data_IF_087082141054
#
_entry.id   IF_087082141054
#
_cell.length_a   1.000
_cell.length_b   1.000
_cell.length_c   1.000
_cell.angle_alpha   90.00
_cell.angle_beta   90.00
_cell.angle_gamma   90.00
#
_symmetry.space_group_name_H-M   'P 1'
#
loop_
_entity.id
_entity.type
_entity.pdbx_description
1 polymer ?
#
# COMPACT_ATOMS: atom_id res chain seq x y z
N UNK A 1 -8.18 15.69 4.53
CA UNK A 1 -6.87 14.69 4.34
C UNK A 1 -5.66 14.40 4.87
N UNK A 2 -5.00 15.92 4.53
CA UNK A 2 -3.61 15.57 5.20
C UNK A 2 -3.64 15.71 6.90
N UNK A 3 -3.97 16.50 7.43
CA UNK A 3 -4.15 16.74 8.86
C UNK A 3 -5.16 15.30 9.39
N UNK A 4 -6.09 14.76 8.89
CA UNK A 4 -6.46 13.42 9.66
C UNK A 4 -5.33 12.46 9.60
N UNK A 5 -4.83 12.46 8.27
CA UNK A 5 -3.79 11.34 7.85
C UNK A 5 -2.36 11.83 8.93
N UNK A 6 -2.06 12.83 8.85
CA UNK A 6 -1.13 13.19 9.64
C UNK A 6 -1.16 12.47 11.19
N UNK A 7 -1.92 13.12 11.93
CA UNK A 7 -3.02 12.40 13.05
C UNK A 7 -3.04 10.85 13.45
N UNK A 8 -3.34 10.42 12.46
CA UNK A 8 -3.17 9.57 12.39
C UNK A 8 -2.01 8.15 12.44
N UNK A 9 -1.13 9.12 11.87
CA UNK A 9 0.46 8.28 11.78
C UNK A 9 0.70 8.66 13.11
N UNK A 10 0.58 9.79 13.73
CA UNK A 10 1.40 10.34 15.14
C UNK A 10 0.22 9.27 16.13
N UNK A 11 -0.76 9.30 16.27
CA UNK A 11 -1.41 8.28 16.99
C UNK A 11 -1.05 6.63 16.87
N UNK A 12 -0.70 6.13 15.98
CA UNK A 12 -0.25 4.97 15.66
C UNK A 12 1.33 4.55 15.40
N UNK A 13 1.66 5.85 15.80
CA UNK A 13 3.42 5.81 15.30
C UNK A 13 3.91 4.96 14.03
N UNK A 14 3.49 5.34 12.94
CA UNK A 14 3.53 5.15 11.99
C UNK A 14 4.99 5.23 11.54
N UNK A 15 5.49 6.31 11.53
CA UNK A 15 6.12 7.12 11.01
C UNK A 15 6.70 8.17 11.58
N UNK A 16 7.94 7.94 11.70
CA UNK A 16 8.89 9.72 12.51
C UNK A 16 8.69 10.63 11.69
N UNK A 17 8.91 12.08 12.03
CA UNK A 17 9.39 12.66 11.93
C UNK A 17 10.70 13.26 10.75
N UNK A 18 10.53 13.55 9.67
CA UNK A 18 11.00 13.18 8.52
C UNK A 18 12.30 11.63 7.98
N UNK A 19 11.41 10.93 8.53
CA UNK A 19 11.78 9.21 8.35
C UNK A 19 11.59 9.30 6.80
N UNK A 20 12.74 8.39 5.91
CA UNK A 20 12.51 8.17 4.89
C UNK A 20 11.83 6.64 4.39
N UNK A 21 10.45 7.07 3.80
CA UNK A 21 9.78 5.62 3.53
C UNK A 21 9.48 5.28 2.72
N UNK A 22 9.64 4.21 1.70
CA UNK A 22 9.00 3.35 0.47
C UNK A 22 7.67 3.44 0.24
N UNK A 23 7.07 4.00 -0.81
CA UNK A 23 5.99 4.63 -1.02
C UNK A 23 5.42 3.68 -2.44
N UNK A 24 4.32 2.86 -1.59
CA UNK A 24 4.43 1.98 -2.70
C UNK A 24 2.82 2.81 -3.83
N UNK A 25 3.32 3.14 -5.51
CA UNK A 25 2.16 3.85 -5.90
C UNK A 25 2.04 2.80 -7.13
N UNK A 26 0.84 2.43 -7.46
CA UNK A 26 0.19 1.96 -8.30
C UNK A 26 -0.26 2.86 -9.71
N UNK A 27 -0.18 4.15 -9.42
CA UNK A 27 -1.17 5.01 -9.73
C UNK A 27 -2.31 5.18 -10.07
N UNK A 28 -3.23 4.55 -9.52
CA UNK A 28 -4.70 4.88 -8.88
C UNK A 28 -4.69 6.26 -7.62
N UNK A 29 -6.05 6.40 -7.35
CA UNK A 29 -6.75 7.43 -6.49
C UNK A 29 -5.31 7.09 -5.17
N UNK A 30 -5.67 6.08 -4.32
CA UNK A 30 -5.36 5.82 -3.46
C UNK A 30 -3.82 5.72 -3.36
N UNK A 31 -3.12 5.15 -3.82
CA UNK A 31 -1.60 5.26 -4.08
C UNK A 31 -1.01 6.73 -4.41
N UNK A 32 -2.10 7.67 -5.28
CA UNK A 32 -1.31 9.08 -5.43
C UNK A 32 -1.87 9.80 -4.23
N UNK A 33 -2.43 9.51 -3.83
CA UNK A 33 -3.22 10.61 -2.40
C UNK A 33 -2.11 10.11 -1.14
N UNK A 34 -2.25 9.30 -1.02
CA UNK A 34 -1.05 8.43 -0.10
C UNK A 34 0.54 9.54 -0.59
N UNK A 35 1.20 9.37 -1.80
CA UNK A 35 2.11 9.97 -1.94
C UNK A 35 2.29 11.70 -1.74
N UNK A 36 0.84 12.25 -2.05
CA UNK A 36 0.60 13.48 -2.38
C UNK A 36 0.82 13.76 -0.64
N UNK A 37 -0.08 13.23 0.45
CA UNK A 37 0.05 13.38 1.97
C UNK A 37 1.41 13.39 2.45
N UNK A 38 1.92 12.23 1.88
CA UNK A 38 3.48 11.99 2.68
C UNK A 38 4.49 13.01 2.11
N UNK A 39 4.19 13.37 0.83
CA UNK A 39 5.28 14.83 0.13
C UNK A 39 4.99 15.88 1.11
N UNK A 40 4.00 16.17 1.29
CA UNK A 40 3.50 17.07 2.16
C UNK A 40 3.62 17.28 3.34
N UNK A 41 3.48 16.02 4.17
CA UNK A 41 3.62 15.92 5.87
C UNK A 41 5.13 16.19 5.90
N UNK A 42 6.38 15.85 5.04
CA UNK A 42 7.72 16.20 4.70
C UNK A 42 8.45 14.97 5.30
N UNK A 43 7.89 13.80 4.82
CA UNK A 43 8.66 12.29 4.77
C UNK A 43 9.37 12.81 3.52
N UNK A 44 10.66 11.67 3.62
CA UNK A 44 11.70 11.98 2.35
C UNK A 44 11.17 10.41 1.76
N UNK A 45 10.43 10.58 0.96
CA UNK A 45 9.66 9.47 0.03
C UNK A 45 10.58 9.08 -1.06
N UNK A 46 10.61 7.67 -1.14
CA UNK A 46 11.14 7.22 -2.71
C UNK A 46 9.89 5.79 -3.05
N UNK A 47 9.69 6.10 -4.62
CA UNK A 47 8.03 5.49 -4.96
C UNK A 47 8.87 4.12 -5.35
N UNK A 48 8.09 3.04 -5.27
CA UNK A 48 8.11 1.96 -6.03
C UNK A 48 7.20 1.77 -6.89
N UNK A 49 7.03 1.56 -7.97
CA UNK A 49 6.50 1.13 -8.79
C UNK A 49 6.25 -0.29 -9.69
N UNK A 50 5.25 -1.25 -9.17
CA UNK A 50 5.33 -2.78 -10.20
C UNK A 50 5.24 -2.58 -10.77
N UNK A 51 5.21 -3.08 -12.40
CA UNK A 51 4.63 -3.13 -13.02
C UNK A 51 4.56 -4.65 -13.37
N UNK A 52 3.75 -5.07 -13.57
CA UNK A 52 3.23 -6.87 -13.77
C UNK A 52 2.68 -7.69 -14.95
N UNK A 53 2.68 -6.78 -15.54
CA UNK A 53 2.95 -6.49 -17.28
C UNK A 53 1.08 -7.77 -17.61
N UNK A 54 0.45 -7.27 -16.73
CA UNK A 54 -0.98 -8.58 -16.67
C UNK A 54 -1.88 -7.48 -17.79
N UNK A 55 -1.98 -6.52 -17.91
CA UNK A 55 -2.71 -5.82 -18.62
C UNK A 55 -1.92 -5.05 -20.10
N UNK A 56 -0.89 -5.53 -20.86
CA UNK A 56 -0.44 -5.27 -22.02
C UNK A 56 0.07 -4.14 -21.67
N UNK A 57 -0.46 -3.11 -23.23
CA UNK A 57 0.08 -1.76 -22.64
C UNK A 57 -0.11 -0.67 -21.83
N UNK A 58 -1.64 -1.11 -21.09
CA UNK A 58 -2.24 -0.10 -20.32
C UNK A 58 -0.40 -0.59 -18.62
N UNK A 59 -0.63 -1.53 -18.88
CA UNK A 59 0.57 -1.66 -17.50
C UNK A 59 1.82 -1.01 -17.90
N UNK A 60 2.53 -0.33 -19.21
CA UNK A 60 2.91 0.40 -19.56
C UNK A 60 2.86 2.50 -19.42
N UNK A 61 1.40 2.17 -20.03
CA UNK A 61 1.29 3.64 -19.73
C UNK A 61 0.87 3.92 -18.44
N UNK A 62 0.46 2.81 -17.29
CA UNK A 62 0.46 3.36 -15.69
C UNK A 62 1.59 3.38 -15.36
N UNK A 63 2.97 2.89 -15.95
CA UNK A 63 4.33 3.45 -15.18
C UNK A 63 4.89 4.49 -15.85
N UNK A 64 4.20 4.98 -16.61
CA UNK A 64 4.73 6.23 -17.35
C UNK A 64 3.97 7.55 -17.13
N UNK A 65 2.59 7.05 -15.98
CA UNK A 65 2.07 7.96 -15.83
C UNK A 65 2.46 8.30 -14.42
N UNK A 66 2.70 7.03 -13.57
CA UNK A 66 3.56 7.11 -12.00
C UNK A 66 5.04 7.88 -12.34
N UNK A 67 5.69 7.83 -13.59
CA UNK A 67 6.63 8.60 -13.06
C UNK A 67 6.59 9.97 -13.41
N UNK A 68 5.79 10.55 -14.45
CA UNK A 68 5.18 12.06 -14.57
C UNK A 68 4.58 12.41 -13.24
N UNK A 69 3.99 11.64 -12.94
CA UNK A 69 3.08 12.23 -11.52
C UNK A 69 4.20 12.71 -10.12
N UNK A 70 5.09 11.50 -9.84
CA UNK A 70 6.20 11.55 -9.19
C UNK A 70 7.07 13.20 -9.20
N UNK A 71 7.26 13.15 -10.66
CA UNK A 71 8.04 14.79 -10.93
C UNK A 71 6.47 15.92 -10.10
N UNK A 72 6.11 15.95 -11.09
CA UNK A 72 4.45 16.79 -11.01
C UNK A 72 4.49 16.71 -9.43
N UNK A 73 4.11 16.33 -8.51
CA UNK A 73 3.78 15.97 -7.00
C UNK A 73 4.93 16.97 -6.38
N UNK A 74 6.46 16.64 -6.71
CA UNK A 74 7.31 16.92 -6.17
C UNK A 74 7.77 18.73 -6.59
N UNK A 75 6.92 18.88 -7.68
CA UNK A 75 7.11 20.48 -8.50
C UNK A 75 6.04 21.07 -7.39
N UNK A 76 5.32 20.59 -6.99
CA UNK A 76 4.05 21.30 -6.45
C UNK A 76 4.35 21.55 -4.96
N UNK A 77 5.32 20.85 -4.54
CA UNK A 77 5.38 21.62 -3.05
C UNK A 77 6.28 22.91 -2.70
N UNK A 78 5.26 23.30 -1.66
CA UNK A 78 5.57 24.85 -1.42
C UNK A 78 6.75 25.27 -0.90
N UNK A 79 7.73 24.10 -0.57
CA UNK A 79 9.27 24.32 -0.26
C UNK A 79 9.74 22.68 -0.60
N UNK A 80 10.70 22.97 -1.15
CA UNK A 80 11.76 21.42 -2.12
C UNK A 80 12.79 21.44 -0.46
N UNK A 81 12.46 20.55 0.07
CA UNK A 81 13.63 20.06 0.99
C UNK A 81 14.71 19.08 0.47
N UNK A 82 15.61 19.50 1.06
CA UNK A 82 17.21 19.72 0.90
C UNK A 82 17.44 18.13 0.07
N UNK A 83 16.72 16.99 0.95
CA UNK A 83 16.70 15.65 -0.05
C UNK A 83 16.23 15.54 -1.46
N UNK A 84 14.70 16.39 -1.58
CA UNK A 84 14.66 16.47 -3.00
C UNK A 84 15.46 17.33 -4.05
N UNK A 85 16.61 17.58 -3.97
CA UNK A 85 17.38 18.63 -4.74
C UNK A 85 17.52 17.73 -5.98
N UNK A 86 17.54 16.49 -6.06
CA UNK A 86 18.42 16.05 -7.48
C UNK A 86 16.88 15.05 -7.77
N UNK A 87 15.43 15.97 -7.77
CA UNK A 87 14.21 15.05 -7.99
C UNK A 87 13.40 13.99 -7.00
N UNK A 88 12.32 13.58 -6.58
CA UNK A 88 11.76 12.37 -6.34
C UNK A 88 12.29 11.34 -7.07
N UNK A 89 12.89 10.32 -6.06
CA UNK A 89 13.80 8.98 -6.72
C UNK A 89 12.22 7.71 -6.77
N UNK A 90 12.55 7.12 -8.03
CA UNK A 90 11.32 6.34 -9.04
C UNK A 90 11.99 5.17 -8.81
N UNK A 91 11.66 4.10 -8.59
CA UNK A 91 11.95 2.82 -8.83
C UNK A 91 10.63 1.84 -9.69
N UNK A 92 11.12 1.47 -10.61
CA UNK A 92 10.23 0.32 -11.39
C UNK A 92 10.71 -1.02 -11.44
N UNK A 93 9.82 -1.83 -10.87
CA UNK A 93 10.48 -3.48 -11.55
C UNK A 93 9.08 -4.23 -12.16
N UNK A 94 9.55 -4.25 -13.65
CA UNK A 94 9.21 -5.52 -14.01
C UNK A 94 9.11 -7.06 -13.60
N UNK A 95 7.71 -7.50 -13.68
CA UNK A 95 7.16 -8.95 -13.33
C UNK A 95 7.43 -9.51 -14.62
N UNK A 96 7.57 -10.90 -14.77
CA UNK A 96 6.91 -11.64 -14.84
C UNK A 96 6.16 -12.92 -14.01
N UNK A 97 4.80 -12.06 -14.25
CA UNK A 97 3.98 -12.67 -13.33
C UNK A 97 3.40 -14.14 -13.52
N UNK A 98 3.36 -14.15 -14.49
CA UNK A 98 2.88 -15.06 -15.72
C UNK A 98 3.53 -16.66 -15.06
N UNK A 99 4.69 -16.65 -15.92
CA UNK A 99 5.79 -17.78 -15.79
C UNK A 99 6.08 -18.06 -13.92
N UNK A 100 6.49 -16.77 -13.34
CA UNK A 100 6.55 -17.67 -12.05
C UNK A 100 5.24 -17.99 -11.19
N UNK A 101 3.96 -17.12 -11.16
CA UNK A 101 2.63 -17.93 -10.85
C UNK A 101 2.90 -19.51 -11.23
N UNK A 102 3.08 -19.72 -12.83
CA UNK A 102 2.57 -21.19 -12.84
C UNK A 102 4.17 -21.98 -12.58
N UNK A 103 5.39 -21.48 -11.95
CA UNK A 103 6.21 -22.60 -11.45
C UNK A 103 6.19 -22.35 -9.87
N UNK A 104 5.72 -22.04 -9.75
CA UNK A 104 5.32 -21.70 -8.03
C UNK A 104 3.65 -22.65 -7.65
N UNK A 105 3.31 -22.56 -9.17
CA UNK A 105 1.42 -23.36 -9.28
C UNK A 105 0.46 -22.27 -7.92
N UNK A 106 0.46 -21.10 -7.91
CA UNK A 106 -0.13 -20.39 -7.21
C UNK A 106 -1.04 -19.52 -8.47
N UNK A 107 -2.14 -18.70 -7.24
CA UNK A 107 -3.00 -17.83 -8.11
C UNK A 107 -2.02 -16.48 -8.96
N UNK A 108 -2.39 -15.60 -9.65
CA UNK A 108 -1.64 -14.62 -10.12
C UNK A 108 -1.81 -13.93 -9.31
N UNK A 109 -3.17 -13.29 -8.51
CA UNK A 109 -3.05 -12.51 -7.37
C UNK A 109 -1.83 -12.91 -6.19
N UNK A 110 -1.76 -14.13 -5.67
CA UNK A 110 -0.47 -14.33 -4.83
C UNK A 110 0.79 -14.26 -5.07
N UNK A 111 1.00 -14.70 -6.35
CA UNK A 111 2.32 -14.50 -7.30
C UNK A 111 2.79 -12.97 -7.30
N UNK A 112 1.79 -12.12 -7.92
CA UNK A 112 2.04 -10.95 -7.90
C UNK A 112 2.03 -10.00 -5.93
N UNK A 113 1.44 -10.57 -4.91
CA UNK A 113 1.84 -10.25 -3.89
C UNK A 113 3.20 -10.67 -3.25
N UNK A 114 3.27 -12.14 -3.86
CA UNK A 114 4.83 -12.07 -3.26
C UNK A 114 6.04 -11.45 -4.03
N UNK A 115 5.81 -11.23 -5.43
CA UNK A 115 7.22 -10.65 -6.02
C UNK A 115 6.65 -9.39 -5.50
N UNK A 116 6.35 -8.70 -5.32
CA UNK A 116 5.63 -7.09 -4.67
C UNK A 116 6.67 -6.98 -3.69
N UNK A 117 6.31 -8.01 -2.29
CA UNK A 117 6.79 -7.53 -1.03
C UNK A 117 8.00 -8.14 -1.09
N UNK A 118 8.51 -9.08 -1.33
CA UNK A 118 9.87 -9.07 -2.25
C UNK A 118 10.35 -8.14 -2.49
N UNK A 119 10.12 -7.82 -3.57
CA UNK A 119 11.11 -6.66 -4.34
C UNK A 119 10.81 -5.19 -3.04
N UNK A 120 10.34 -4.99 -2.45
CA UNK A 120 9.62 -4.05 -1.66
C UNK A 120 11.00 -4.06 -0.30
N UNK A 121 10.92 -5.25 0.05
CA UNK A 121 12.02 -5.53 1.12
C UNK A 121 13.51 -5.62 0.53
N UNK A 122 13.37 -6.13 -0.28
CA UNK A 122 14.78 -5.54 -0.98
C UNK A 122 15.03 -3.73 -1.71
N UNK A 123 14.54 -3.60 -2.02
CA UNK A 123 14.66 -1.79 -2.40
C UNK A 123 14.71 -1.02 -0.83
N UNK A 124 13.87 -1.47 0.10
CA UNK A 124 14.01 -0.63 1.11
C UNK A 124 15.08 -0.31 1.75
N UNK A 125 15.61 -1.83 1.67
CA UNK A 125 17.15 -1.89 2.44
C UNK A 125 18.25 -1.35 1.56
N UNK A 126 18.20 -1.67 -0.22
CA UNK A 126 18.97 -0.97 -0.57
C UNK A 126 18.52 0.46 -0.37
N UNK A 127 17.81 1.62 0.02
CA UNK A 127 17.75 2.73 0.14
C UNK A 127 17.38 3.22 0.94
N UNK A 128 17.83 2.78 2.03
CA UNK A 128 17.78 3.14 3.61
C UNK A 128 16.24 3.39 3.68
N UNK A 129 14.95 2.80 3.15
CA UNK A 129 13.80 2.96 4.13
C UNK A 129 13.93 2.02 4.95
N UNK A 130 13.03 2.78 6.16
CA UNK A 130 12.87 1.58 7.21
C UNK A 130 11.61 1.07 7.09
N UNK A 131 10.59 1.80 6.41
CA UNK A 131 9.15 1.06 6.01
C UNK A 131 8.60 1.23 4.90
N UNK A 132 7.15 0.61 4.55
CA UNK A 132 7.08 0.55 3.13
C UNK A 132 5.75 1.16 3.46
N UNK A 133 4.98 2.57 3.06
CA UNK A 133 3.86 3.05 3.24
C UNK A 133 2.89 2.38 1.38
N UNK A 134 2.04 1.53 2.57
CA UNK A 134 0.72 1.39 1.60
C UNK A 134 -0.83 1.93 1.60
N UNK A 135 -1.07 2.10 0.27
CA UNK A 135 -2.36 2.81 0.52
C UNK A 135 -3.68 2.00 0.27
N UNK A 136 -3.73 1.18 1.44
CA UNK A 136 -4.98 0.60 2.26
C UNK A 136 -6.10 1.33 2.79
N UNK A 137 -7.13 1.00 2.47
CA UNK A 137 -7.69 2.58 3.41
C UNK A 137 -9.31 1.76 3.95
N UNK A 138 -9.81 2.56 4.16
CA UNK A 138 -11.17 1.98 5.34
C UNK A 138 -12.05 1.24 4.39
N UNK A 139 -12.06 1.01 3.54
CA UNK A 139 -13.03 0.38 2.76
C UNK A 139 -12.51 -0.88 2.49
N UNK A 140 -10.74 -1.26 1.90
CA UNK A 140 -10.16 -2.16 2.25
C UNK A 140 -10.39 -2.62 3.75
N UNK A 141 -10.27 -2.08 4.33
CA UNK A 141 -10.89 -2.54 5.94
C UNK A 141 -12.23 -3.29 6.17
N UNK A 142 -12.92 -2.84 5.80
CA UNK A 142 -14.51 -3.24 5.73
C UNK A 142 -14.45 -4.37 4.72
N UNK A 143 -13.86 -4.37 3.81
CA UNK A 143 -13.56 -5.63 3.01
C UNK A 143 -13.10 -6.91 3.38
N UNK A 144 -12.15 -6.49 4.16
CA UNK A 144 -11.19 -7.99 4.92
C UNK A 144 -11.79 -8.48 6.16
N UNK A 145 -12.66 -7.62 6.73
CA UNK A 145 -13.57 -7.79 7.66
C UNK A 145 -14.57 -8.94 7.09
N UNK A 146 -15.50 -8.47 6.18
CA UNK A 146 -16.17 -9.21 5.70
C UNK A 146 -16.19 -10.13 5.21
N UNK A 147 -14.99 -10.18 4.25
CA UNK A 147 -14.27 -11.43 4.37
C UNK A 147 -14.10 -12.72 5.36
N UNK A 148 -13.20 -11.75 6.38
CA UNK A 148 -13.22 -12.67 7.37
C UNK A 148 -14.34 -13.80 7.91
N UNK A 149 -15.26 -12.73 8.22
CA UNK A 149 -16.52 -13.54 8.88
C UNK A 149 -17.32 -14.13 8.03
N UNK A 150 -17.34 -14.08 6.67
CA UNK A 150 -17.80 -14.80 5.55
C UNK A 150 -16.84 -16.34 5.74
N UNK A 151 -15.66 -16.82 5.86
CA UNK A 151 -14.41 -17.43 6.26
C UNK A 151 -15.15 -18.25 7.47
N UNK A 152 -16.04 -18.10 8.71
CA UNK A 152 -16.58 -18.29 9.84
C UNK A 152 -14.74 -18.03 10.96
N UNK A 153 -14.51 -16.16 10.88
CA UNK A 153 -13.19 -15.86 11.46
C UNK A 153 -13.69 -16.00 13.17
N UNK A 154 -12.54 -16.12 13.68
CA UNK A 154 -12.07 -15.74 15.22
C UNK A 154 -12.03 -14.22 15.42
N UNK A 155 -11.57 -14.40 16.48
CA UNK A 155 -11.39 -12.57 17.01
C UNK A 155 -10.24 -12.19 16.03
N UNK A 156 -8.77 -12.94 15.86
CA UNK A 156 -7.85 -12.36 14.97
C UNK A 156 -8.46 -12.01 13.43
N UNK A 157 -9.59 -12.72 13.08
CA UNK A 157 -9.62 -12.29 11.86
C UNK A 157 -10.71 -11.08 11.65
N UNK A 158 -11.70 -11.10 13.21
CA UNK A 158 -12.07 -9.66 13.19
C UNK A 158 -11.44 -8.40 13.17
N UNK A 159 -9.77 -8.36 13.83
CA UNK A 159 -9.06 -7.20 13.65
C UNK A 159 -8.72 -7.02 12.58
N UNK A 160 -9.14 -7.45 11.52
CA UNK A 160 -8.98 -7.03 10.11
C UNK A 160 -7.36 -6.91 9.32
N UNK A 161 -7.02 -5.43 9.04
CA UNK A 161 -5.39 -5.30 8.60
C UNK A 161 -4.86 -4.44 10.00
N UNK A 162 -3.83 -4.72 10.24
CA UNK A 162 -3.12 -3.80 11.15
C UNK A 162 -2.53 -2.07 10.61
N UNK A 163 -2.57 -1.36 10.92
CA UNK A 163 -2.39 -0.03 10.92
C UNK A 163 -0.79 -0.39 10.73
N UNK A 164 0.35 -0.73 11.05
CA UNK A 164 1.40 -1.35 11.12
C UNK A 164 1.88 -3.24 11.18
N UNK A 165 2.42 -3.49 10.44
CA UNK A 165 2.87 -5.09 10.15
C UNK A 165 4.39 -5.36 9.48
N UNK A 166 5.06 -5.99 10.48
CA UNK A 166 6.52 -6.90 10.09
C UNK A 166 5.74 -8.18 9.26
N UNK A 167 6.54 -7.85 8.29
CA UNK A 167 6.66 -9.03 7.56
C UNK A 167 7.36 -9.55 7.71
N UNK A 168 7.98 -11.02 7.16
CA UNK A 168 8.84 -11.81 7.16
C UNK A 168 8.91 -12.23 5.54
N UNK A 169 10.12 -11.87 4.82
CA UNK A 169 10.26 -12.52 3.80
C UNK A 169 10.88 -13.21 3.22
N UNK A 170 10.68 -14.18 2.86
CA UNK A 170 11.28 -15.50 2.34
C UNK A 170 12.40 -14.74 1.38
N UNK A 171 13.91 -15.52 1.30
CA UNK A 171 14.40 -15.21 0.52
C UNK A 171 14.57 -16.03 -0.65
N UNK A 172 13.95 -16.88 -1.06
CA UNK A 172 13.99 -17.85 -2.02
C UNK A 172 14.32 -16.97 -3.27
N UNK A 173 15.53 -17.31 -3.47
CA UNK A 173 16.47 -16.87 -5.49
C UNK A 173 16.46 -15.22 -5.39
N UNK A 174 17.07 -15.21 -4.21
CA UNK A 174 17.90 -14.02 -4.40
C UNK A 174 19.44 -14.01 -5.03
N UNK A 175 19.51 -13.02 -5.95
CA UNK A 175 20.75 -13.09 -6.63
C UNK A 175 22.48 -13.38 -5.78
N UNK A 176 22.95 -14.30 -6.54
CA UNK A 176 24.57 -14.75 -5.41
C UNK A 176 24.82 -13.70 -4.58
N UNK A 177 24.69 -12.17 -5.06
CA UNK A 177 24.67 -10.86 -4.37
C UNK A 177 24.39 -10.45 -3.74
N UNK A 178 22.54 -10.85 -3.27
CA UNK A 178 21.78 -10.46 -2.94
C UNK A 178 21.41 -11.41 -0.91
N UNK A 179 22.41 -12.51 -1.83
CA UNK A 179 22.49 -13.88 -0.74
C UNK A 179 23.03 -13.64 0.47
N UNK A 180 24.61 -12.32 0.18
CA UNK A 180 25.43 -12.79 0.82
C UNK A 180 24.92 -11.62 2.36
N UNK A 181 24.20 -10.59 1.94
CA UNK A 181 23.96 -10.40 3.37
C UNK A 181 22.40 -10.48 4.26
N UNK A 182 22.04 -11.46 4.20
CA UNK A 182 20.85 -11.87 4.41
C UNK A 182 21.16 -12.18 6.42
N UNK A 183 20.20 -11.95 7.23
CA UNK A 183 20.16 -12.29 8.62
C UNK A 183 20.25 -13.71 8.88
N UNK A 184 21.04 -14.31 9.58
CA UNK A 184 21.42 -15.44 10.28
C UNK A 184 20.10 -16.60 10.08
N UNK A 185 18.99 -16.63 9.41
CA UNK A 185 17.61 -17.23 9.11
C UNK A 185 17.17 -17.00 7.66
N UNK A 186 18.06 -16.33 7.04
CA UNK A 186 17.33 -16.13 5.29
C UNK A 186 16.00 -15.29 4.92
N UNK A 187 15.66 -14.83 6.06
CA UNK A 187 14.84 -14.04 5.57
C UNK A 187 14.94 -12.15 5.85
N UNK A 188 14.45 -11.53 5.47
CA UNK A 188 14.13 -10.09 5.31
C UNK A 188 12.60 -9.68 6.41
N UNK A 189 13.29 -9.01 7.10
CA UNK A 189 11.92 -8.45 7.47
C UNK A 189 11.74 -7.00 6.76
N UNK A 190 10.35 -6.75 6.35
CA UNK A 190 9.57 -5.67 5.95
C UNK A 190 8.49 -5.08 7.11
N UNK A 191 8.83 -3.88 7.45
CA UNK A 191 7.72 -3.10 7.97
C UNK A 191 6.81 -2.39 7.05
N UNK A 192 5.47 -2.66 7.11
CA UNK A 192 4.41 -2.05 6.14
C UNK A 192 3.22 -1.18 6.71
N UNK A 193 3.34 -0.11 6.74
CA UNK A 193 2.66 1.27 7.35
C UNK A 193 1.84 1.04 6.29
N UNK A 194 0.15 1.27 7.22
CA UNK A 194 -1.10 1.86 6.21
C UNK A 194 -1.67 3.29 6.39
N UNK A 195 -0.96 4.35 6.26
CA UNK A 195 -1.78 5.92 6.57
C UNK A 195 -3.12 5.73 6.63
N UNK A 196 -3.76 5.39 5.19
CA UNK A 196 -5.09 5.89 4.90
C UNK A 196 -5.65 4.98 5.65
N UNK A 197 -5.63 4.30 6.04
CA UNK A 197 -6.66 3.15 7.15
C UNK A 197 -7.72 4.77 7.87
N UNK A 198 -7.39 5.47 8.04
CA UNK A 198 -8.23 6.65 8.76
C UNK A 198 -9.48 7.32 7.91
N UNK A 199 -8.99 6.52 6.37
CA UNK A 199 -9.85 7.50 5.17
C UNK A 199 -10.64 6.45 4.59
N UNK A 200 -11.99 6.85 4.09
CA UNK A 200 -12.42 6.48 3.15
C UNK A 200 -12.01 6.64 1.37
N UNK A 201 -12.19 6.15 0.76
CA UNK A 201 -12.03 6.19 -0.97
C UNK A 201 -12.82 6.80 -1.58
N UNK A 202 -14.03 7.20 -1.52
CA UNK A 202 -14.72 8.49 -1.57
C UNK A 202 -14.22 9.93 -1.61
N UNK A 203 -13.84 9.95 0.01
CA UNK A 203 -12.61 11.06 0.39
C UNK A 203 -11.74 11.40 0.02
N UNK A 204 -10.89 10.20 -0.59
CA UNK A 204 -9.48 10.50 -1.08
C UNK A 204 -9.83 10.81 -2.69
N UNK A 205 -10.83 10.48 -3.26
CA UNK A 205 -11.26 10.90 -4.53
C UNK A 205 -11.43 12.41 -4.53
N UNK A 206 -12.32 12.97 -4.12
CA UNK A 206 -12.89 13.94 -3.31
C UNK A 206 -11.83 15.12 -3.09
N UNK A 207 -10.87 14.50 -2.00
CA UNK A 207 -9.38 15.34 -2.25
C UNK A 207 -8.61 15.98 -3.17
N UNK A 208 -8.21 14.33 -4.32
CA UNK A 208 -7.09 14.19 -5.29
C UNK A 208 -8.39 15.36 -6.44
N UNK A 209 -9.49 15.59 -6.28
CA UNK A 209 -10.14 15.96 -7.60
C UNK A 209 -10.22 17.22 -7.18
N UNK A 210 -10.94 17.53 -6.42
CA UNK A 210 -11.65 18.94 -5.61
C UNK A 210 -10.57 19.43 -5.08
N UNK A 211 -9.82 19.09 -4.36
CA UNK A 211 -8.89 20.04 -3.43
C UNK A 211 -7.61 20.27 -3.91
N UNK A 212 -7.16 19.15 -4.82
CA UNK A 212 -5.77 19.19 -5.40
C UNK A 212 -5.58 18.67 -6.91
N UNK A 213 -6.65 18.74 -7.68
CA UNK A 213 -6.61 18.82 -8.90
C UNK A 213 -5.33 17.53 -9.32
N UNK A 214 -5.71 16.58 -8.92
CA UNK A 214 -4.61 15.47 -9.42
C UNK A 214 -5.28 14.42 -9.98
N UNK A 215 -4.95 14.24 -11.47
CA UNK A 215 -5.55 13.11 -11.98
C UNK A 215 -4.48 11.60 -11.10
N UNK A 216 -5.58 10.68 -11.45
CA UNK A 216 -5.07 8.95 -11.53
C UNK A 216 -5.70 8.23 -12.56
N UNK A 217 -5.26 7.04 -13.09
CA UNK A 217 -5.41 6.20 -13.29
C UNK A 217 -6.44 5.33 -12.48
N UNK A 218 -7.72 4.85 -13.84
CA UNK A 218 -8.68 4.17 -13.11
C UNK A 218 -8.29 2.52 -13.96
N UNK A 219 -8.37 1.29 -12.73
CA UNK A 219 -8.26 0.14 -13.10
C UNK A 219 -8.94 -0.52 -13.87
N UNK A 220 -8.86 -0.74 -14.92
CA UNK A 220 -10.27 -1.59 -16.31
C UNK A 220 -10.71 -3.02 -15.67
N UNK A 221 -9.94 -3.34 -14.26
CA UNK A 221 -9.83 -4.73 -14.09
C UNK A 221 -10.75 -4.48 -12.80
N UNK A 222 -10.75 -3.64 -12.19
CA UNK A 222 -12.07 -3.53 -11.03
C UNK A 222 -13.42 -4.01 -11.34
N UNK A 223 -14.20 -4.22 -12.88
CA UNK A 223 -15.13 -4.51 -12.87
C UNK A 223 -15.61 -6.49 -12.88
N UNK A 224 -14.60 -6.72 -12.81
CA UNK A 224 -14.45 -8.62 -13.12
C UNK A 224 -14.98 -8.90 -11.36
N UNK A 225 -16.14 -9.56 -12.18
CA UNK A 225 -16.72 -10.02 -10.06
C UNK A 225 -16.66 -11.35 -10.40
N UNK A 226 -15.86 -11.58 -11.04
CA UNK A 226 -15.12 -13.59 -10.72
C UNK A 226 -14.90 -13.57 -9.77
N UNK A 227 -14.01 -12.59 -8.77
CA UNK A 227 -13.42 -12.83 -7.56
C UNK A 227 -14.18 -12.54 -6.01
N UNK A 228 -14.19 -13.36 -5.42
CA UNK A 228 -14.88 -13.50 -4.00
C UNK A 228 -14.78 -12.04 -3.87
N UNK A 229 -13.59 -11.16 -3.90
CA UNK A 229 -13.06 -10.20 -3.20
C UNK A 229 -14.03 -9.03 -4.12
N UNK A 230 -14.55 -9.10 -4.94
CA UNK A 230 -15.12 -8.35 -6.21
C UNK A 230 -16.66 -8.36 -5.71
N UNK A 231 -16.94 -9.45 -5.39
CA UNK A 231 -18.71 -9.90 -4.80
C UNK A 231 -18.83 -8.67 -3.37
N UNK A 232 -17.91 -8.59 -2.96
CA UNK A 232 -17.72 -7.86 -1.58
C UNK A 232 -17.42 -6.40 -1.19
N UNK A 233 -17.00 -6.09 -2.38
CA UNK A 233 -16.84 -4.79 -3.04
C UNK A 233 -18.07 -4.15 -3.62
N UNK A 234 -18.55 -4.92 -4.50
CA UNK A 234 -19.82 -4.75 -5.12
C UNK A 234 -20.89 -4.55 -3.82
N UNK A 235 -21.27 -5.53 -2.77
CA UNK A 235 -22.01 -5.33 -1.75
C UNK A 235 -21.73 -4.05 -0.94
N UNK A 236 -20.51 -4.02 -0.63
CA UNK A 236 -19.85 -2.58 0.39
C UNK A 236 -20.51 -1.57 -0.40
N UNK A 237 -20.28 -1.43 -1.96
CA UNK A 237 -21.44 -0.10 -2.60
C UNK A 237 -22.25 0.20 -2.55
N UNK A 238 -23.34 -0.40 -1.87
CA UNK A 238 -24.57 -0.06 -1.20
C UNK A 238 -24.43 0.45 0.13
N UNK A 239 -23.28 0.35 1.26
CA UNK A 239 -22.86 0.90 2.54
C UNK A 239 -22.77 1.96 2.45
N UNK A 240 -23.95 2.72 3.52
CA UNK A 240 -23.27 4.37 4.43
C UNK A 240 -22.03 4.32 3.82
N UNK A 241 -21.28 5.81 4.15
CA UNK A 241 -19.97 5.64 4.52
C UNK A 241 -19.91 5.52 5.86
N UNK A 242 -21.06 5.47 6.85
CA UNK A 242 -21.09 5.24 8.40
C UNK A 242 -20.87 4.13 8.52
N UNK A 243 -21.66 3.03 7.42
CA UNK A 243 -21.12 1.62 8.17
C UNK A 243 -20.28 1.29 8.08
N UNK A 244 -19.49 1.79 6.74
CA UNK A 244 -17.97 1.33 6.35
C UNK A 244 -17.17 2.06 7.39
N UNK A 245 -17.71 3.16 8.14
CA UNK A 245 -16.46 3.95 8.95
C UNK A 245 -16.76 3.32 10.48
N UNK A 246 -18.20 2.63 10.81
CA UNK A 246 -18.27 1.51 12.00
C UNK A 246 -17.65 0.35 11.55
N UNK A 247 -17.54 -0.51 10.94
CA UNK A 247 -16.87 -1.78 10.49
C UNK A 247 -15.35 -1.81 10.77
N UNK A 248 -14.71 -0.42 10.46
CA UNK A 248 -13.28 -0.22 10.44
C UNK A 248 -13.06 0.27 11.49
N UNK A 249 -14.21 0.83 12.64
CA UNK A 249 -13.81 0.97 14.09
C UNK A 249 -14.27 -0.51 15.08
N UNK A 250 -15.24 -0.99 14.51
CA UNK A 250 -14.75 -2.42 14.85
C UNK A 250 -13.49 -3.21 15.07
N UNK A 251 -12.98 -3.28 13.91
CA UNK A 251 -11.70 -4.01 13.65
C UNK A 251 -10.29 -3.17 14.73
N UNK A 252 -10.27 -1.54 15.00
CA UNK A 252 -9.58 -0.92 16.08
C UNK A 252 -9.98 -1.79 17.31
N UNK A 253 -11.37 -1.65 17.78
CA UNK A 253 -12.08 -2.00 19.08
C UNK A 253 -11.07 -3.80 19.32
N UNK A 254 -11.23 -4.44 18.11
CA UNK A 254 -10.80 -5.85 18.11
C UNK A 254 -9.33 -6.14 18.60
N UNK A 255 -8.68 -4.98 17.86
CA UNK A 255 -6.98 -4.90 18.02
C UNK A 255 -6.70 -4.18 18.98
N UNK A 256 -7.36 -3.43 20.02
CA UNK A 256 -7.63 -3.03 20.92
C UNK A 256 -7.87 -4.66 22.39
N UNK A 257 -8.75 -5.20 22.13
CA UNK A 257 -8.86 -6.38 22.80
C UNK A 257 -7.68 -7.33 22.96
N UNK A 258 -7.80 -7.64 21.78
CA UNK A 258 -6.34 -8.42 21.39
C UNK A 258 -5.36 -7.90 21.88
N UNK A 259 -4.79 -6.46 22.10
CA UNK A 259 -3.23 -6.02 22.65
C UNK A 259 -3.49 -6.50 24.02
N UNK A 260 -4.89 -6.60 24.81
CA UNK A 260 -5.12 -6.24 25.77
C UNK A 260 -5.30 -8.02 26.92
N UNK A 261 -5.46 -9.03 25.77
CA UNK A 261 -5.28 -10.47 25.95
C UNK A 261 -3.80 -10.76 26.09
N UNK A 262 -2.77 -9.92 24.86
CA UNK A 262 -1.48 -11.11 25.26
C UNK A 262 -0.83 -10.12 25.91
N UNK A 263 -1.33 -9.27 26.50
CA UNK A 263 -0.36 -8.85 27.87
C UNK A 263 -0.76 -9.14 29.29
#
# INVERSE_FOLDING_TARGET
>A
MLRRVQKYIRDHELLHEGEKVLVAVSGGADSMALLDVLLRSGYECVVAHCNFHLRGSESDRDEAFVRHMAVALAERLPHKPAWLKDGLPVFVRHFDTRTYARETKQSIEMAARELRYRWFASLARETGCRSVAVAHHMNDQAETILLHMRRGCGLKGMCGMWPDTKLKVESRELSEVESRELSENGSLELRVVRPLLCTTHDYICHYLKDIRGIEWVEDSTNSDTRYKRNAIREELSHYSKAEIEHIAQLAERMQELQLRMEN
#
